data_IF_359520178314
#
_entry.id   IF_359520178314
#
_cell.length_a   1.000
_cell.length_b   1.000
_cell.length_c   1.000
_cell.angle_alpha   90.00
_cell.angle_beta   90.00
_cell.angle_gamma   90.00
#
_symmetry.space_group_name_H-M   'P 1'
#
loop_
_entity.id
_entity.type
_entity.pdbx_description
1 polymer ?
#
# COMPACT_ATOMS: atom_id res chain seq x y z
N UNK A 1 -10.29 -11.53 -13.50
CA UNK A 1 -9.80 -12.25 -12.39
C UNK A 1 -9.35 -13.35 -12.23
N UNK A 2 -9.67 -14.08 -12.95
CA UNK A 2 -9.26 -15.86 -13.56
C UNK A 2 -7.37 -15.82 -13.62
N UNK A 3 -7.43 -15.39 -14.72
CA UNK A 3 -5.96 -15.27 -15.36
C UNK A 3 -4.94 -14.16 -13.64
N UNK A 4 -5.60 -13.61 -13.03
CA UNK A 4 -5.01 -12.74 -12.56
C UNK A 4 -4.74 -14.02 -11.01
N UNK A 5 -5.29 -14.41 -10.88
CA UNK A 5 -5.35 -15.90 -9.62
C UNK A 5 -4.38 -16.70 -10.30
N UNK A 6 -4.76 -17.15 -11.42
CA UNK A 6 -3.59 -17.82 -12.12
C UNK A 6 -2.10 -17.56 -12.25
N UNK A 7 -1.62 -16.33 -12.46
CA UNK A 7 -0.77 -15.51 -11.96
C UNK A 7 0.03 -15.57 -10.90
N UNK A 8 -0.78 -15.70 -10.01
CA UNK A 8 -0.80 -16.06 -8.34
C UNK A 8 -0.37 -17.36 -7.60
N UNK A 9 -0.91 -17.77 -8.29
CA UNK A 9 -0.46 -19.50 -8.30
C UNK A 9 0.98 -19.71 -8.78
N UNK A 10 0.73 -19.23 -9.85
CA UNK A 10 1.94 -19.68 -10.78
C UNK A 10 3.04 -18.43 -10.18
N UNK A 11 2.49 -17.63 -9.06
CA UNK A 11 3.79 -16.55 -8.74
C UNK A 11 4.47 -17.98 -7.33
N UNK A 12 3.43 -18.42 -6.71
CA UNK A 12 3.93 -19.08 -5.70
C UNK A 12 4.57 -20.18 -5.92
N UNK A 13 3.94 -21.03 -6.95
CA UNK A 13 4.84 -22.50 -7.68
C UNK A 13 6.30 -21.99 -7.93
N UNK A 14 6.58 -21.20 -8.85
CA UNK A 14 8.00 -20.98 -8.93
C UNK A 14 8.72 -20.20 -8.20
N UNK A 15 8.08 -19.99 -6.97
CA UNK A 15 9.18 -18.81 -5.15
C UNK A 15 9.08 -17.99 -5.23
N UNK A 16 8.00 -16.94 -5.68
CA UNK A 16 8.05 -15.52 -5.51
C UNK A 16 7.92 -15.52 -4.32
N UNK A 17 8.44 -14.41 -3.06
CA UNK A 17 8.50 -14.61 -2.02
C UNK A 17 7.05 -13.80 -1.79
N UNK A 18 6.78 -12.72 -2.39
CA UNK A 18 5.26 -11.55 -2.25
C UNK A 18 4.78 -11.50 -3.58
N UNK A 19 3.64 -11.25 -3.59
CA UNK A 19 2.92 -10.44 -4.28
C UNK A 19 1.64 -9.05 -3.40
N UNK A 20 2.04 -8.21 -4.57
CA UNK A 20 1.46 -7.32 -3.83
C UNK A 20 0.01 -6.17 -5.06
N UNK A 21 -1.03 -6.20 -4.60
CA UNK A 21 -2.18 -6.12 -5.16
C UNK A 21 -2.80 -4.70 -4.87
N UNK A 22 -2.90 -3.49 -5.70
CA UNK A 22 -3.44 -2.61 -6.34
C UNK A 22 -4.74 -2.63 -5.53
N UNK A 23 -5.27 -1.37 -5.60
CA UNK A 23 -6.66 -0.73 -5.15
C UNK A 23 -6.96 0.55 -6.21
N UNK A 24 -7.92 0.62 -7.65
CA UNK A 24 -8.52 1.49 -8.10
C UNK A 24 -9.81 1.34 -8.04
N UNK A 25 -10.84 1.98 -8.34
CA UNK A 25 -12.45 2.28 -8.61
C UNK A 25 -12.40 2.76 -9.96
N UNK A 26 -11.71 4.06 -10.77
CA UNK A 26 -11.96 4.58 -11.45
C UNK A 26 -11.13 3.81 -12.75
N UNK A 27 -10.35 3.31 -12.52
CA UNK A 27 -9.01 3.10 -13.30
C UNK A 27 -9.26 2.21 -14.45
N UNK A 28 -9.88 1.73 -15.63
CA UNK A 28 -10.32 0.61 -16.52
C UNK A 28 -9.25 -0.09 -16.54
N UNK A 29 -7.98 -0.26 -16.19
CA UNK A 29 -6.49 -0.84 -16.48
C UNK A 29 -6.56 -1.77 -15.50
N UNK A 30 -6.42 -1.20 -14.29
CA UNK A 30 -6.42 -1.51 -12.72
C UNK A 30 -7.20 -1.43 -11.84
N UNK A 31 -8.26 -2.27 -12.75
CA UNK A 31 -9.74 -2.75 -12.24
C UNK A 31 -9.80 -3.77 -10.96
N UNK A 32 -8.96 -3.62 -9.91
CA UNK A 32 -9.10 -3.83 -8.64
C UNK A 32 -9.80 -3.25 -7.25
N UNK A 33 -11.15 -3.56 -6.95
CA UNK A 33 -11.75 -2.33 -6.16
C UNK A 33 -11.64 -2.89 -4.81
N UNK A 34 -11.11 -4.43 -4.65
CA UNK A 34 -10.81 -4.94 -3.38
C UNK A 34 -9.90 -5.82 -3.44
N UNK A 35 -8.56 -5.31 -3.52
CA UNK A 35 -7.31 -6.32 -3.66
C UNK A 35 -7.88 -7.24 -2.31
N UNK A 36 -8.33 -7.28 -1.47
CA UNK A 36 -8.57 -7.94 -0.24
C UNK A 36 -9.51 -9.68 -0.37
N UNK A 37 -10.39 -9.15 -1.29
CA UNK A 37 -10.75 -10.09 -1.93
C UNK A 37 -9.90 -11.14 -2.69
N UNK A 38 -9.49 -10.42 -3.90
CA UNK A 38 -8.50 -11.36 -4.27
C UNK A 38 -7.38 -11.84 -3.61
N UNK A 39 -6.73 -11.35 -2.72
CA UNK A 39 -5.80 -11.73 -1.70
C UNK A 39 -6.55 -13.34 -1.15
N UNK A 40 -7.83 -12.86 -0.55
CA UNK A 40 -8.41 -13.81 0.15
C UNK A 40 -8.88 -15.29 -0.72
N UNK A 41 -8.96 -15.01 -2.09
CA UNK A 41 -9.64 -16.30 -2.80
C UNK A 41 -7.80 -16.95 -3.38
N UNK A 42 -6.81 -16.17 -3.45
CA UNK A 42 -6.01 -16.74 -3.82
C UNK A 42 -4.87 -17.59 -2.69
N UNK A 43 -5.22 -16.78 -1.44
CA UNK A 43 -4.66 -17.72 -0.03
C UNK A 43 -5.31 -19.32 -0.12
N UNK A 44 -6.11 -19.43 -0.65
CA UNK A 44 -6.52 -20.99 -0.18
C UNK A 44 -6.03 -21.33 -1.60
N UNK A 45 -5.54 -21.05 -2.21
CA UNK A 45 -4.42 -21.75 -3.71
C UNK A 45 -2.96 -21.92 -3.86
N UNK A 46 -2.46 -21.47 -2.89
CA UNK A 46 -1.03 -21.12 -2.42
C UNK A 46 -0.71 -21.49 -1.30
N UNK A 47 0.58 -21.70 -0.94
CA UNK A 47 1.31 -22.43 0.54
C UNK A 47 2.32 -21.35 0.82
N UNK A 48 2.98 -21.02 0.21
CA UNK A 48 4.43 -19.97 1.12
C UNK A 48 4.20 -18.25 0.57
N UNK A 49 3.76 -17.98 -0.51
CA UNK A 49 3.76 -16.57 -1.26
C UNK A 49 2.97 -15.71 -0.07
N UNK A 50 3.28 -14.84 0.16
CA UNK A 50 3.08 -13.89 0.83
C UNK A 50 2.23 -12.80 0.24
N UNK A 51 1.15 -12.21 0.77
CA UNK A 51 0.07 -11.28 -0.04
C UNK A 51 0.36 -9.80 0.76
N UNK A 52 0.70 -9.00 -0.24
CA UNK A 52 0.26 -7.55 0.68
C UNK A 52 -0.80 -6.59 -0.28
N UNK A 53 -1.41 -5.82 0.09
CA UNK A 53 -2.25 -4.77 -0.48
C UNK A 53 -0.92 -3.63 -1.29
N UNK A 54 -1.43 -3.21 -2.50
CA UNK A 54 0.20 -2.62 -2.95
C UNK A 54 -1.12 -1.86 -3.46
N UNK A 55 -1.29 -0.85 -3.45
CA UNK A 55 -1.78 -0.41 -1.80
C UNK A 55 -3.58 -0.22 -1.82
N UNK A 56 -3.63 -0.58 0.02
CA UNK A 56 -4.88 0.23 -0.14
C UNK A 56 -5.00 1.54 0.21
N UNK A 57 -5.97 2.16 -0.29
CA UNK A 57 -6.04 3.79 -0.24
C UNK A 57 -6.99 4.10 0.78
N UNK A 58 -6.61 4.14 1.93
CA UNK A 58 -6.64 4.07 3.13
C UNK A 58 -7.94 5.59 3.93
N UNK A 59 -7.28 6.42 3.00
CA UNK A 59 -8.39 7.59 2.78
C UNK A 59 -9.82 7.85 2.07
N UNK A 60 -9.79 6.45 1.32
CA UNK A 60 -11.74 6.53 1.24
C UNK A 60 -12.14 5.66 1.76
N UNK A 61 -11.49 4.76 2.81
CA UNK A 61 -12.12 3.44 3.56
C UNK A 61 -12.60 4.21 4.92
N UNK A 62 -13.58 3.56 5.48
CA UNK A 62 -14.18 4.01 7.00
C UNK A 62 -13.33 2.92 7.72
N UNK A 63 -12.97 3.52 8.86
CA UNK A 63 -11.38 2.41 9.61
C UNK A 63 -11.98 1.52 10.14
N UNK A 64 -12.83 1.73 10.95
CA UNK A 64 -13.39 0.50 11.82
C UNK A 64 -13.78 -0.75 11.04
N UNK A 65 -14.28 -0.57 10.36
CA UNK A 65 -14.81 -1.64 8.65
C UNK A 65 -13.44 -2.51 8.54
N UNK A 66 -12.90 -1.49 7.93
CA UNK A 66 -11.36 -2.07 7.29
C UNK A 66 -10.45 -2.41 8.32
N UNK A 67 -10.70 -1.98 9.49
CA UNK A 67 -9.80 -2.61 10.50
C UNK A 67 -10.20 -4.32 10.85
N UNK A 68 -11.35 -4.46 10.68
CA UNK A 68 -11.99 -5.77 10.96
C UNK A 68 -11.59 -6.42 9.73
N UNK A 69 -12.01 -6.30 8.61
CA UNK A 69 -11.78 -7.19 7.52
C UNK A 69 -9.79 -7.67 7.09
N UNK A 70 -9.19 -6.20 7.71
CA UNK A 70 -7.83 -6.77 7.11
C UNK A 70 -7.61 -8.02 8.98
N UNK A 71 -7.98 -7.28 9.44
CA UNK A 71 -7.35 -8.60 10.64
C UNK A 71 -8.09 -10.08 10.74
N UNK A 72 -9.18 -10.06 9.86
CA UNK A 72 -9.59 -11.47 9.43
C UNK A 72 -8.93 -11.89 8.34
N UNK A 73 -8.70 -10.97 6.98
CA UNK A 73 -7.86 -11.75 5.99
C UNK A 73 -6.48 -12.18 6.78
N UNK A 74 -5.82 -11.33 7.73
CA UNK A 74 -5.03 -12.21 8.53
C UNK A 74 -4.57 -13.33 8.97
N UNK A 75 -6.04 -13.34 9.59
CA UNK A 75 -6.34 -15.23 9.81
C UNK A 75 -6.21 -15.94 8.98
N UNK A 76 -7.08 -15.48 8.13
CA UNK A 76 -6.99 -16.37 6.92
C UNK A 76 -5.80 -16.79 6.12
N UNK A 77 -4.83 -15.67 6.48
CA UNK A 77 -3.81 -15.58 5.61
C UNK A 77 -2.90 -17.14 6.40
N UNK A 78 -3.04 -16.88 7.58
CA UNK A 78 -2.12 -17.89 8.65
C UNK A 78 -0.97 -16.96 8.75
N UNK A 79 -1.09 -15.66 9.04
CA UNK A 79 0.22 -14.95 9.05
C UNK A 79 0.78 -14.32 8.21
N UNK A 80 0.14 -15.23 6.28
CA UNK A 80 1.17 -14.38 5.26
C UNK A 80 0.58 -12.96 4.92
N UNK A 81 -0.36 -12.50 5.62
CA UNK A 81 -0.10 -11.14 5.06
C UNK A 81 0.30 -10.25 5.44
N UNK A 82 0.35 -8.76 4.54
CA UNK A 82 1.05 -7.46 4.58
C UNK A 82 0.59 -6.43 4.46
N UNK A 83 0.01 -5.47 5.45
CA UNK A 83 -1.07 -4.18 5.11
C UNK A 83 -0.25 -3.24 4.10
N UNK A 84 -0.12 -3.11 2.90
CA UNK A 84 0.68 -1.61 2.17
C UNK A 84 -0.93 -0.78 1.81
N UNK A 85 -0.03 0.68 2.65
CA UNK A 85 -0.98 1.93 2.93
C UNK A 85 -0.23 2.89 1.60
N UNK A 86 -1.31 3.31 0.86
CA UNK A 86 -1.22 4.69 0.41
C UNK A 86 -2.35 5.89 1.16
N UNK A 87 -1.18 7.07 1.48
CA UNK A 87 -1.61 7.57 2.24
C UNK A 87 -2.36 9.32 0.89
N UNK A 88 -2.64 8.91 -0.16
CA UNK A 88 -3.11 9.77 -1.44
C UNK A 88 -4.18 8.51 -2.07
N UNK A 89 -4.88 9.12 -2.71
CA UNK A 89 -5.27 8.42 -3.48
C UNK A 89 -5.60 9.37 -5.10
N UNK A 90 -5.73 8.42 -6.20
CA UNK A 90 -6.49 8.86 -7.30
C UNK A 90 -8.31 9.86 -7.35
N UNK A 91 -8.00 11.21 -7.72
CA UNK A 91 -9.04 12.37 -7.58
C UNK A 91 -9.87 11.65 -7.27
N UNK A 92 -10.24 11.03 -9.02
CA UNK A 92 -11.59 10.51 -9.71
C UNK A 92 -11.94 9.26 -8.69
N UNK A 93 -11.19 8.45 -7.99
CA UNK A 93 -11.79 7.71 -6.85
C UNK A 93 -12.22 8.09 -5.94
N UNK A 94 -11.93 9.34 -5.15
CA UNK A 94 -12.20 10.04 -4.31
C UNK A 94 -13.92 10.74 -4.26
N UNK A 95 -13.25 11.09 -5.72
CA UNK A 95 -14.83 12.05 -6.20
C UNK A 95 -15.93 10.60 -6.60
N UNK A 96 -15.67 9.44 -6.47
CA UNK A 96 -16.77 8.74 -6.75
C UNK A 96 -17.57 8.01 -5.79
N UNK A 97 -16.64 8.40 -4.47
CA UNK A 97 -17.05 7.74 -2.86
C UNK A 97 -17.80 9.24 -2.34
N UNK A 98 -17.86 10.03 -3.03
CA UNK A 98 -18.21 11.36 -2.27
C UNK A 98 -17.26 12.62 -1.99
N UNK A 99 -16.02 11.86 -1.91
CA UNK A 99 -14.84 12.78 -0.80
C UNK A 99 -14.08 13.85 -1.27
N UNK A 100 -13.75 14.83 -0.86
CA UNK A 100 -12.93 15.76 -0.96
C UNK A 100 -11.14 15.39 -1.28
N UNK A 101 -10.63 15.28 -2.35
CA UNK A 101 -9.65 14.95 -2.48
C UNK A 101 -8.43 15.68 -2.28
N UNK A 102 -8.60 16.64 -1.54
CA UNK A 102 -8.03 17.88 -0.95
C UNK A 102 -7.73 16.76 0.54
N UNK A 103 -8.77 16.15 1.07
CA UNK A 103 -8.42 15.59 2.23
C UNK A 103 -7.77 14.27 2.40
N UNK A 104 -7.91 13.46 1.37
CA UNK A 104 -7.47 12.27 1.51
C UNK A 104 -6.82 12.12 2.30
N UNK A 105 -5.06 12.73 2.34
CA UNK A 105 -4.27 12.43 2.70
C UNK A 105 -4.20 12.78 4.25
N UNK A 106 -5.04 13.69 4.37
CA UNK A 106 -5.31 13.70 6.60
C UNK A 106 -6.38 12.70 6.86
N UNK A 107 -7.42 12.64 6.31
CA UNK A 107 -8.41 11.22 6.30
C UNK A 107 -7.34 9.82 6.48
N UNK A 108 -6.40 9.63 5.82
CA UNK A 108 -5.73 8.36 5.34
C UNK A 108 -4.63 8.24 6.74
N UNK A 109 -4.14 9.88 7.07
CA UNK A 109 -3.36 9.59 8.72
C UNK A 109 -3.97 9.71 9.69
N UNK A 110 -5.37 9.96 9.85
CA UNK A 110 -5.97 9.74 10.77
C UNK A 110 -6.67 8.32 10.89
N UNK A 111 -7.08 7.86 9.61
CA UNK A 111 -7.51 6.07 9.77
C UNK A 111 -6.64 5.41 10.22
N UNK A 112 -5.09 5.71 10.06
CA UNK A 112 -3.87 4.62 10.11
C UNK A 112 -4.47 4.85 11.87
N UNK A 113 -4.23 6.07 12.78
CA UNK A 113 -4.14 6.10 14.09
C UNK A 113 -5.73 5.22 14.58
N UNK A 114 -6.55 5.94 14.16
CA UNK A 114 -7.75 4.96 14.52
C UNK A 114 -7.66 3.09 14.15
N UNK A 115 -7.30 2.83 13.09
CA UNK A 115 -7.28 1.71 12.93
C UNK A 115 -6.24 0.24 14.11
N UNK A 116 -5.16 1.31 14.56
CA UNK A 116 -3.67 0.90 14.94
C UNK A 116 -4.37 1.15 16.49
N UNK A 117 -5.28 1.92 16.69
CA UNK A 117 -5.80 1.99 17.99
C UNK A 117 -6.93 0.95 18.75
N UNK A 118 -7.76 0.29 17.40
CA UNK A 118 -8.60 -0.88 17.86
C UNK A 118 -7.78 -2.15 17.66
N UNK A 119 -6.94 -2.09 17.65
CA UNK A 119 -5.81 -3.00 17.34
C UNK A 119 -5.37 -3.02 18.50
N UNK A 120 -4.81 -2.26 19.05
CA UNK A 120 -3.91 -2.06 20.28
C UNK A 120 -4.98 -2.28 21.77
N UNK A 121 -5.97 -1.90 21.58
CA UNK A 121 -7.30 -1.59 22.57
C UNK A 121 -6.96 -3.04 23.15
N UNK A 122 -6.86 -2.62 24.60
CA UNK A 122 -6.77 -3.57 25.86
C UNK A 122 -8.30 -3.32 26.58
N UNK A 123 -8.97 -4.77 26.85
CA UNK A 123 -10.53 -4.85 27.44
C UNK A 123 -11.41 -4.26 26.34
N UNK A 124 -11.16 -4.41 24.78
CA UNK A 124 -12.14 -3.84 24.20
C UNK A 124 -12.88 -2.51 24.44
N UNK A 125 -11.99 -2.06 24.87
CA UNK A 125 -12.91 -0.57 24.88
C UNK A 125 -11.50 0.47 24.01
N UNK A 126 -12.10 1.45 23.11
CA UNK A 126 -11.41 2.14 22.22
C UNK A 126 -12.14 3.57 21.92
N UNK A 127 -12.04 4.69 21.97
CA UNK A 127 -12.32 5.98 21.86
C UNK A 127 -11.46 7.08 21.03
N UNK A 128 -11.75 7.38 19.51
CA UNK A 128 -11.18 8.56 19.34
C UNK A 128 -12.18 9.67 18.52
N UNK A 129 -11.98 10.96 19.16
CA UNK A 129 -12.58 12.47 18.23
C UNK A 129 -11.73 13.06 17.21
N UNK A 130 -11.81 12.76 16.48
CA UNK A 130 -10.98 13.03 15.46
C UNK A 130 -11.61 14.28 14.44
N UNK A 131 -10.97 14.72 13.05
CA UNK A 131 -11.36 15.43 12.60
C UNK A 131 -12.83 14.59 11.76
N UNK A 132 -12.34 13.84 10.91
CA UNK A 132 -13.04 12.86 9.96
C UNK A 132 -13.57 11.67 10.68
N UNK A 133 -13.21 11.24 11.81
CA UNK A 133 -13.88 9.89 12.14
C UNK A 133 -13.90 9.86 13.68
N UNK A 134 -15.43 9.88 14.39
CA UNK A 134 -15.75 9.73 15.47
C UNK A 134 -16.60 8.10 16.04
N UNK A 135 -15.28 7.42 16.67
CA UNK A 135 -15.41 6.11 17.43
C UNK A 135 -15.38 5.88 18.69
N UNK A 136 -16.70 5.27 18.96
CA UNK A 136 -16.79 4.72 20.48
C UNK A 136 -17.02 3.24 20.22
N UNK A 137 -16.34 2.53 20.94
CA UNK A 137 -15.81 1.18 21.10
C UNK A 137 -16.61 0.42 21.90
N UNK A 138 -17.79 -0.05 22.05
CA UNK A 138 -18.21 -0.74 23.10
C UNK A 138 -17.22 -1.85 24.02
N UNK A 139 -17.71 -1.76 25.44
CA UNK A 139 -16.26 -2.90 26.16
C UNK A 139 -17.08 -4.29 26.12
N UNK A 140 -16.22 -4.83 25.71
CA UNK A 140 -16.39 -6.32 25.59
C UNK A 140 -17.83 -6.73 26.91
N UNK A 141 -18.29 -7.26 26.95
CA UNK A 141 -19.33 -7.74 27.72
C UNK A 141 -19.48 -9.08 27.89
N UNK A 142 -18.67 -9.65 29.22
CA UNK A 142 -18.34 -11.20 29.15
C UNK A 142 -19.53 -12.37 29.81
N UNK A 143 -20.51 -11.41 29.09
CA UNK A 143 -22.15 -12.43 29.63
C UNK A 143 -22.49 -12.68 28.13
N UNK A 144 -22.62 -11.56 27.15
CA UNK A 144 -23.05 -11.69 25.74
C UNK A 144 -21.77 -11.50 24.91
N UNK A 145 -20.58 -11.51 25.34
CA UNK A 145 -19.73 -11.60 24.32
C UNK A 145 -19.90 -10.43 23.03
N UNK A 146 -20.26 -9.42 23.31
CA UNK A 146 -20.74 -8.27 22.54
C UNK A 146 -19.60 -7.09 22.85
N UNK A 147 -19.00 -6.62 21.81
CA UNK A 147 -18.22 -5.58 21.77
C UNK A 147 -16.89 -5.91 20.92
N UNK A 148 -15.85 -4.62 21.29
CA UNK A 148 -14.80 -4.99 19.92
C UNK A 148 -13.67 -6.02 21.08
N UNK A 149 -13.57 -7.01 20.03
CA UNK A 149 -12.59 -8.00 20.25
C UNK A 149 -11.83 -8.39 19.10
N UNK A 150 -11.84 -7.92 17.67
CA UNK A 150 -11.23 -8.68 16.27
C UNK A 150 -9.78 -7.93 16.75
N UNK A 151 -8.63 -8.59 16.71
CA UNK A 151 -7.00 -8.49 16.70
C UNK A 151 -7.01 -9.48 15.46
N UNK A 152 -5.93 -8.38 14.84
CA UNK A 152 -4.98 -9.36 13.77
C UNK A 152 -4.38 -10.68 14.54
N UNK A 153 -3.80 -12.04 13.51
CA UNK A 153 -3.22 -13.11 13.66
C UNK A 153 -1.42 -12.34 14.37
N UNK A 154 -1.40 -11.61 13.66
CA UNK A 154 0.34 -10.86 13.71
C UNK A 154 0.11 -9.44 14.70
N UNK A 155 0.78 -9.77 15.81
CA UNK A 155 0.52 -8.95 16.76
C UNK A 155 1.82 -7.88 16.51
N UNK A 156 1.76 -7.00 16.84
CA UNK A 156 0.33 -5.59 17.33
C UNK A 156 -0.14 -5.18 16.24
N UNK A 157 0.08 -5.72 14.96
CA UNK A 157 0.03 -5.64 13.68
C UNK A 157 0.61 -6.30 12.56
N UNK A 158 -0.47 -7.00 11.29
CA UNK A 158 0.50 -7.56 10.23
C UNK A 158 1.72 -6.11 9.97
N UNK A 159 2.72 -6.75 9.44
CA UNK A 159 4.04 -6.05 8.79
C UNK A 159 3.26 -4.93 7.29
N UNK A 160 3.71 -3.86 8.11
CA UNK A 160 3.17 -2.68 7.63
C UNK A 160 4.25 -1.92 6.42
N UNK A 161 3.88 -1.70 5.52
CA UNK A 161 4.54 -1.33 3.81
C UNK A 161 3.76 0.25 4.07
N UNK A 162 4.67 1.44 3.18
CA UNK A 162 3.96 2.78 3.56
C UNK A 162 4.67 3.23 1.79
N UNK A 163 3.65 3.51 0.96
CA UNK A 163 4.15 3.60 -0.21
C UNK A 163 4.55 4.86 -0.49
N UNK A 164 5.50 5.35 -1.25
CA UNK A 164 5.40 6.29 -2.23
C UNK A 164 5.69 6.64 -3.94
N UNK A 165 5.28 7.54 -4.49
CA UNK A 165 5.29 7.49 -5.73
C UNK A 165 5.85 9.34 -6.21
N UNK A 166 6.28 10.07 -4.98
CA UNK A 166 6.71 11.35 -5.54
C UNK A 166 8.25 11.59 -5.25
N UNK A 167 8.98 12.20 -5.58
CA UNK A 167 10.73 12.20 -5.27
C UNK A 167 10.81 12.27 -3.69
N UNK A 168 9.75 13.52 -3.25
CA UNK A 168 10.22 13.83 -1.63
C UNK A 168 9.19 12.97 -0.70
N UNK A 169 8.34 12.40 -1.08
CA UNK A 169 7.46 11.77 -0.12
C UNK A 169 7.29 11.85 1.68
N UNK A 170 6.37 12.98 1.49
CA UNK A 170 6.17 12.47 3.24
C UNK A 170 6.43 11.30 3.83
N UNK A 171 5.75 10.12 3.65
CA UNK A 171 5.37 8.93 3.31
C UNK A 171 6.15 8.24 4.00
N UNK A 172 7.17 8.46 3.03
CA UNK A 172 8.47 7.80 3.63
C UNK A 172 9.23 8.31 5.26
N UNK A 173 9.36 9.50 5.28
CA UNK A 173 9.40 9.89 6.50
C UNK A 173 9.08 8.78 7.81
N UNK A 174 7.73 9.10 7.57
CA UNK A 174 6.27 8.18 8.42
C UNK A 174 6.70 6.78 8.33
N UNK A 175 7.55 5.81 7.75
CA UNK A 175 7.83 5.11 7.17
C UNK A 175 9.05 4.82 8.09
N UNK A 176 9.92 5.89 8.02
CA UNK A 176 11.00 6.00 9.03
C UNK A 176 10.99 5.89 10.63
N UNK A 177 9.76 7.18 11.14
CA UNK A 177 9.72 7.37 12.54
C UNK A 177 8.88 6.15 12.63
N UNK A 178 8.16 5.23 12.16
CA UNK A 178 7.52 4.72 12.69
C UNK A 178 7.73 3.20 12.74
N UNK A 179 9.04 2.58 12.08
CA UNK A 179 9.81 1.54 11.60
C UNK A 179 8.87 0.60 10.89
N UNK A 180 8.56 1.06 9.73
CA UNK A 180 7.64 0.36 8.84
C UNK A 180 8.72 -0.01 7.40
N UNK A 181 8.47 -0.87 6.56
CA UNK A 181 8.84 -1.06 5.42
C UNK A 181 8.24 -0.02 4.04
N UNK A 182 9.44 1.04 3.51
CA UNK A 182 9.42 1.75 2.85
C UNK A 182 9.28 0.93 1.22
N UNK A 183 7.76 1.79 0.60
CA UNK A 183 7.66 1.13 -0.59
C UNK A 183 7.35 1.80 -1.87
N UNK A 184 8.32 2.15 -2.80
CA UNK A 184 9.03 3.00 -3.85
C UNK A 184 8.03 2.76 -4.70
N UNK A 185 7.46 3.53 -5.42
CA UNK A 185 6.08 2.92 -6.68
C UNK A 185 6.86 3.10 -8.11
N UNK A 186 7.07 1.94 -9.08
CA UNK A 186 7.63 2.27 -10.50
C UNK A 186 7.07 3.10 -11.15
N UNK A 187 6.23 4.01 -10.24
CA UNK A 187 6.05 5.40 -11.39
C UNK A 187 7.21 6.33 -11.15
N UNK A 188 7.75 5.81 -9.96
CA UNK A 188 9.07 7.41 -9.68
C UNK A 188 10.23 6.48 -10.62
N UNK A 189 11.00 7.64 -11.13
CA UNK A 189 11.91 7.74 -11.62
C UNK A 189 13.58 7.18 -10.85
N UNK A 190 14.12 6.11 -11.18
CA UNK A 190 15.19 5.66 -10.57
C UNK A 190 15.93 6.48 -9.49
N UNK A 191 16.15 7.51 -10.57
CA UNK A 191 17.40 8.61 -10.11
C UNK A 191 16.92 9.48 -8.49
N UNK A 192 15.19 9.21 -8.28
CA UNK A 192 15.07 9.70 -6.96
C UNK A 192 15.11 8.33 -6.01
N UNK A 193 15.48 7.32 -6.33
CA UNK A 193 15.33 6.04 -5.38
C UNK A 193 16.50 6.46 -3.72
N UNK A 194 18.10 7.24 -4.29
CA UNK A 194 18.63 7.46 -2.96
C UNK A 194 17.98 8.22 -2.49
N UNK A 195 17.12 9.42 -2.77
CA UNK A 195 16.30 10.84 -1.75
C UNK A 195 15.49 9.72 -1.23
N UNK A 196 14.61 8.69 -1.70
CA UNK A 196 14.02 7.91 -0.88
C UNK A 196 14.20 7.07 0.14
N UNK A 197 15.47 6.79 0.37
CA UNK A 197 16.37 6.32 1.52
C UNK A 197 17.19 7.22 2.23
N UNK A 198 17.20 8.66 2.02
CA UNK A 198 17.43 9.56 2.85
C UNK A 198 16.38 10.06 3.53
N UNK A 199 15.24 10.14 2.91
CA UNK A 199 13.89 10.46 3.95
C UNK A 199 14.00 9.28 4.72
N UNK A 200 13.82 8.13 4.15
CA UNK A 200 13.43 6.84 5.57
C UNK A 200 14.15 7.08 6.18
N UNK A 201 15.55 7.57 6.59
CA UNK A 201 16.94 7.36 7.37
C UNK A 201 16.64 8.48 8.28
N UNK A 202 16.10 9.62 7.43
CA UNK A 202 15.92 11.19 7.84
C UNK A 202 14.59 10.65 9.37
N UNK A 203 14.01 10.42 9.17
CA UNK A 203 12.46 10.11 9.78
C UNK A 203 12.60 8.80 10.98
N UNK A 204 13.70 7.76 10.73
CA UNK A 204 14.23 6.97 11.53
C UNK A 204 14.75 7.27 12.93
N UNK A 205 16.42 8.02 12.15
CA UNK A 205 16.96 9.20 13.14
C UNK A 205 16.66 10.04 13.79
N UNK A 206 15.26 10.14 13.85
CA UNK A 206 14.50 11.37 14.84
C UNK A 206 14.45 10.54 16.09
N UNK A 207 13.78 9.12 16.18
CA UNK A 207 13.14 8.35 16.95
C UNK A 207 14.26 7.02 17.41
N UNK A 208 15.56 6.97 16.92
CA UNK A 208 16.50 5.62 17.10
C UNK A 208 16.04 4.78 16.45
N UNK A 209 15.01 4.59 14.99
CA UNK A 209 14.97 3.37 14.64
C UNK A 209 16.32 3.38 13.87
N UNK A 210 16.09 1.84 13.17
CA UNK A 210 17.33 1.07 12.03
C UNK A 210 16.57 0.78 11.37
N UNK A 211 16.00 1.06 10.08
CA UNK A 211 15.48 0.24 9.22
C UNK A 211 16.55 -0.31 7.99
N UNK A 212 16.07 -1.24 7.63
CA UNK A 212 17.40 -2.30 6.64
C UNK A 212 16.68 -2.39 5.26
N UNK A 213 17.73 -1.68 4.29
CA UNK A 213 17.42 -2.58 3.08
C UNK A 213 16.87 -3.34 2.28
N UNK A 214 17.31 -4.43 3.25
CA UNK A 214 16.10 -5.50 3.06
C UNK A 214 14.72 -5.67 3.05
N UNK A 215 14.42 -4.71 3.54
CA UNK A 215 12.79 -4.40 3.91
C UNK A 215 12.42 -3.48 2.92
N UNK A 216 13.08 -2.81 2.04
CA UNK A 216 12.77 -1.57 1.43
C UNK A 216 12.06 -2.34 -0.26
N UNK A 217 10.94 -1.86 -0.65
CA UNK A 217 10.21 -2.90 -1.52
C UNK A 217 10.62 -1.64 -2.77
N UNK A 218 11.22 -2.05 -4.18
CA UNK A 218 10.95 -1.25 -4.98
C UNK A 218 10.58 -2.21 -6.46
N UNK A 219 8.99 -1.45 -6.40
CA UNK A 219 8.46 -1.80 -7.43
C UNK A 219 8.72 -1.43 -9.10
N UNK A 220 9.26 -2.16 -9.73
CA UNK A 220 9.54 -1.62 -11.14
C UNK A 220 8.92 -3.03 -12.37
N UNK A 221 8.64 -1.76 -14.18
CA UNK A 221 8.48 -2.87 -14.82
C UNK A 221 9.48 -3.73 -15.59
N UNK A 222 8.97 -4.91 -15.24
CA UNK A 222 10.14 -5.99 -16.13
C UNK A 222 9.60 -6.82 -17.27
N UNK A 223 10.50 -6.63 -18.36
CA UNK A 223 9.34 -7.41 -19.45
C UNK A 223 11.03 -8.09 -20.13
N UNK A 224 10.36 -9.53 -19.92
CA UNK A 224 11.27 -10.76 -20.40
C UNK A 224 10.76 -10.94 -21.84
N UNK A 225 11.88 -11.24 -22.26
CA UNK A 225 11.24 -11.80 -24.18
C UNK A 225 13.06 -13.00 -24.53
N UNK A 226 13.06 -13.63 -25.67
CA UNK A 226 13.68 -14.73 -26.05
C UNK A 226 14.99 -14.01 -26.02
N UNK A 227 15.27 -12.79 -26.93
CA UNK A 227 16.78 -11.86 -26.16
C UNK A 227 16.35 -10.55 -25.81
N UNK A 228 17.64 -9.66 -25.41
CA UNK A 228 17.56 -8.17 -24.95
C UNK A 228 16.85 -7.39 -26.36
N UNK A 229 17.11 -7.70 -27.31
CA UNK A 229 16.82 -6.82 -28.40
C UNK A 229 15.25 -7.23 -28.58
N UNK A 230 15.04 -8.19 -28.35
CA UNK A 230 13.28 -8.27 -28.50
C UNK A 230 12.33 -7.77 -27.22
N UNK A 231 13.11 -7.92 -26.31
CA UNK A 231 12.34 -7.77 -24.70
C UNK A 231 12.51 -5.88 -24.61
N UNK A 232 13.51 -5.22 -25.44
CA UNK A 232 13.60 -3.62 -25.60
C UNK A 232 12.62 -3.21 -26.27
N UNK A 233 12.01 -4.08 -27.53
CA UNK A 233 11.45 -3.33 -28.72
C UNK A 233 10.21 -3.26 -27.82
N UNK A 234 9.51 -4.65 -27.67
CA UNK A 234 8.26 -4.91 -27.29
C UNK A 234 7.90 -4.10 -25.74
N UNK A 235 9.36 -3.60 -24.99
CA UNK A 235 8.66 -3.05 -23.82
C UNK A 235 8.59 -1.63 -24.13
N UNK A 236 9.29 -0.90 -25.12
CA UNK A 236 9.00 0.36 -25.97
C UNK A 236 7.75 0.37 -26.62
N UNK A 237 7.18 -0.77 -27.17
CA UNK A 237 5.59 -0.73 -27.89
C UNK A 237 4.83 -0.55 -27.20
N UNK A 238 4.55 -1.24 -25.27
CA UNK A 238 3.68 -2.08 -24.44
C UNK A 238 3.92 -0.92 -23.38
N UNK A 239 4.76 -0.63 -22.91
CA UNK A 239 5.57 0.69 -21.81
C UNK A 239 4.94 1.75 -22.21
N UNK A 240 6.07 1.94 -23.34
CA UNK A 240 6.16 3.38 -24.06
C UNK A 240 4.80 3.96 -23.75
N UNK A 241 3.71 3.46 -24.31
CA UNK A 241 2.29 3.67 -24.62
C UNK A 241 1.48 3.60 -23.17
N UNK A 242 1.77 3.27 -22.69
CA UNK A 242 1.20 3.26 -20.95
C UNK A 242 1.88 4.46 -20.27
N UNK A 243 3.41 4.48 -20.80
CA UNK A 243 4.11 5.61 -19.62
C UNK A 243 3.55 7.32 -20.33
N UNK A 244 3.52 6.87 -21.76
CA UNK A 244 2.92 8.39 -22.22
C UNK A 244 1.67 9.03 -22.70
N UNK A 245 0.92 7.67 -22.21
CA UNK A 245 -0.79 8.45 -22.16
C UNK A 245 -1.07 8.15 -20.84
N UNK A 246 -0.64 7.67 -19.82
CA UNK A 246 -1.09 7.51 -18.25
C UNK A 246 -0.17 7.83 -17.39
N UNK A 247 0.93 7.76 -17.34
CA UNK A 247 2.06 7.85 -16.13
C UNK A 247 2.57 9.86 -16.43
N UNK A 248 2.77 10.15 -17.62
CA UNK A 248 3.64 11.30 -17.80
C UNK A 248 2.48 12.65 -17.52
N UNK A 249 1.06 12.06 -18.15
CA UNK A 249 0.26 13.09 -17.60
C UNK A 249 -0.62 13.12 -16.30
N UNK A 250 -0.01 12.29 -15.39
CA UNK A 250 -0.25 12.13 -13.77
C UNK A 250 0.54 13.49 -13.47
N UNK A 251 -0.25 13.85 -12.18
CA UNK A 251 0.74 14.51 -10.98
C UNK A 251 2.10 14.14 -11.04
N UNK A 252 2.16 13.39 -10.48
CA UNK A 252 3.29 12.79 -10.53
C UNK A 252 4.46 12.08 -11.25
N UNK A 253 4.45 12.54 -12.55
CA UNK A 253 4.92 12.63 -13.95
C UNK A 253 5.30 14.07 -14.25
N UNK A 254 4.14 15.04 -13.84
CA UNK A 254 4.55 16.34 -13.70
C UNK A 254 5.47 16.81 -13.07
N UNK A 255 5.38 16.73 -11.58
CA UNK A 255 6.51 16.40 -10.52
C UNK A 255 7.56 15.81 -10.70
N UNK A 256 7.93 14.97 -11.45
CA UNK A 256 9.19 14.27 -11.91
C UNK A 256 9.94 15.21 -12.65
N UNK A 257 8.76 15.58 -13.97
CA UNK A 257 9.12 16.20 -15.19
C UNK A 257 9.89 17.14 -14.74
N UNK A 258 9.31 18.33 -13.93
CA UNK A 258 9.64 19.51 -13.16
C UNK A 258 11.09 19.64 -12.92
N UNK A 259 10.90 18.91 -11.85
CA UNK A 259 12.52 18.43 -11.05
C UNK A 259 14.07 18.24 -11.77
N UNK A 260 13.50 17.27 -12.89
CA UNK A 260 14.16 17.09 -13.65
C UNK A 260 14.78 17.75 -14.70
N UNK A 261 13.72 18.64 -15.23
CA UNK A 261 14.35 19.85 -16.05
C UNK A 261 15.83 20.65 -15.51
N UNK A 262 15.45 20.99 -14.05
CA UNK A 262 16.23 21.76 -13.66
C UNK A 262 17.85 20.56 -12.57
N UNK A 263 17.73 19.18 -12.84
CA UNK A 263 18.96 18.81 -12.33
C UNK A 263 18.90 18.47 -12.99
N UNK A 264 20.17 18.23 -14.18
CA UNK A 264 21.00 17.82 -15.07
C UNK A 264 21.48 16.08 -14.92
N UNK A 265 21.16 15.73 -13.38
CA UNK A 265 22.20 14.32 -13.20
C UNK A 265 21.01 13.18 -12.89
N UNK A 266 19.85 13.65 -12.75
CA UNK A 266 18.48 13.20 -12.70
C UNK A 266 17.97 12.76 -14.34
N UNK A 267 18.54 13.07 -15.19
CA UNK A 267 18.44 12.55 -16.70
C UNK A 267 18.50 11.15 -16.67
#
# INVERSE_FOLDING_TARGET
>A
YDRDIDQLVLADKVGFDEAWLGEHFTEKWENAPAPDLLIAKALSLTENIRFGTGVTLLGMHEPVYLAHRLAMLDHLSRGRFQWGIGLGGIPTDMVLMGLDPSEGRARAEEAIDVILGLWAAEDGTYSHQGEFFKIEAPKLDPVTERGLHMKPMQLPHPPIALAASTPNSKSLRIAGERGWSPMSSSLLSRAFLPGHWETVMAGANGVGNTPSRSEWRIARDIFVGPTPEIARERARTVLGRNYEVHQLPSRQGTIQMEIMKHDPNLK
#
